data_IF_780891844444
#
_entry.id   IF_780891844444
#
_cell.length_a   1.000
_cell.length_b   1.000
_cell.length_c   1.000
_cell.angle_alpha   90.00
_cell.angle_beta   90.00
_cell.angle_gamma   90.00
#
_symmetry.space_group_name_H-M   'P 1'
#
loop_
_entity.id
_entity.type
_entity.pdbx_description
1 polymer ?
#
# COMPACT_ATOMS: atom_id res chain seq x y z
N UNK A 1 8.97 12.13 7.26
CA UNK A 1 9.36 11.27 7.88
C UNK A 1 9.44 9.81 7.02
N UNK A 2 9.73 8.99 7.46
CA UNK A 2 10.29 7.74 6.69
C UNK A 2 9.42 6.24 7.45
N UNK A 3 8.82 5.22 6.98
CA UNK A 3 8.26 4.29 7.66
C UNK A 3 8.92 3.15 6.98
N UNK A 4 9.54 2.12 7.23
CA UNK A 4 9.56 0.49 7.04
C UNK A 4 8.57 -0.04 7.09
N UNK A 5 7.81 -0.91 6.59
CA UNK A 5 7.09 -2.22 6.60
C UNK A 5 8.12 -3.42 7.17
N UNK A 6 7.47 -4.64 7.18
CA UNK A 6 8.08 -5.79 7.05
C UNK A 6 8.59 -6.08 5.56
N UNK A 7 9.47 -6.59 5.54
CA UNK A 7 10.16 -6.92 3.91
C UNK A 7 9.19 -8.66 4.61
N UNK A 8 8.71 -9.37 3.55
CA UNK A 8 8.11 -10.71 2.84
C UNK A 8 8.56 -11.08 2.20
N UNK A 9 8.90 -12.55 2.51
CA UNK A 9 9.53 -13.23 1.16
C UNK A 9 7.44 -13.78 0.56
N UNK A 10 7.71 -13.98 -0.81
CA UNK A 10 6.32 -14.15 -1.03
C UNK A 10 6.82 -15.51 -2.38
N UNK A 11 6.56 -16.72 -2.12
CA UNK A 11 6.43 -17.89 -3.14
C UNK A 11 5.95 -17.51 -4.78
N UNK A 12 5.78 -16.37 -4.96
CA UNK A 12 5.62 -16.17 -6.48
C UNK A 12 6.63 -14.90 -7.25
N UNK A 13 5.99 -14.82 -8.73
CA UNK A 13 6.94 -14.53 -9.19
C UNK A 13 6.67 -12.98 -9.44
N UNK A 14 8.10 -11.98 -9.62
CA UNK A 14 7.38 -10.45 -9.31
C UNK A 14 5.95 -10.04 -10.10
N UNK A 15 6.26 -10.51 -11.20
CA UNK A 15 4.70 -10.56 -12.47
C UNK A 15 3.55 -10.69 -11.86
N UNK A 16 3.65 -11.48 -11.07
CA UNK A 16 2.07 -11.76 -10.60
C UNK A 16 1.69 -10.76 -9.18
N UNK A 17 3.01 -10.56 -8.44
CA UNK A 17 2.54 -9.55 -7.15
C UNK A 17 2.70 -8.31 -7.94
N UNK A 18 3.22 -7.95 -8.84
CA UNK A 18 3.14 -6.73 -9.48
C UNK A 18 1.36 -6.78 -10.23
N UNK A 19 1.36 -7.34 -11.30
CA UNK A 19 -0.08 -7.49 -11.73
C UNK A 19 -1.42 -7.32 -10.57
N UNK A 20 -1.31 -7.20 -8.47
CA UNK A 20 -2.16 -7.45 -7.69
C UNK A 20 -1.86 -5.56 -7.39
N UNK A 21 -1.28 -5.33 -7.73
CA UNK A 21 -0.88 -4.09 -7.37
C UNK A 21 -0.60 -2.69 -7.97
N UNK A 22 -0.37 -3.25 -9.27
CA UNK A 22 -0.41 -1.88 -10.42
C UNK A 22 -1.47 -1.66 -10.88
N UNK A 23 -2.95 -2.48 -10.67
CA UNK A 23 -3.84 -2.50 -10.55
C UNK A 23 -4.89 -2.10 -9.50
N UNK A 24 -5.44 -0.69 -9.37
CA UNK A 24 -6.28 -0.11 -7.76
C UNK A 24 -7.70 -1.01 -7.42
N UNK A 25 -8.49 -1.29 -8.72
CA UNK A 25 -9.45 -2.11 -8.84
C UNK A 25 -9.27 -3.50 -8.19
N UNK A 26 -7.82 -4.19 -8.40
CA UNK A 26 -7.53 -5.83 -7.79
C UNK A 26 -6.91 -5.13 -6.48
N UNK A 27 -6.29 -3.77 -6.20
CA UNK A 27 -5.23 -3.83 -4.74
C UNK A 27 -6.64 -3.77 -3.85
N UNK A 28 -8.00 -2.79 -4.44
CA UNK A 28 -9.03 -2.69 -3.26
C UNK A 28 -9.62 -3.48 -2.84
N UNK A 29 -9.29 -5.03 -3.05
CA UNK A 29 -10.47 -6.19 -2.82
C UNK A 29 -9.28 -6.60 -1.14
N UNK A 30 -8.40 -5.49 -1.59
CA UNK A 30 -7.00 -6.27 -0.62
C UNK A 30 -6.94 -5.45 1.20
N UNK A 31 -8.23 -4.40 0.80
CA UNK A 31 -7.99 -3.50 1.98
C UNK A 31 -8.85 -3.63 3.00
N UNK A 32 -8.23 -3.77 4.53
CA UNK A 32 -8.65 -4.39 5.71
C UNK A 32 -10.21 -3.64 5.47
N UNK A 33 -10.31 -4.69 6.19
CA UNK A 33 -12.37 -4.71 6.53
C UNK A 33 -13.24 -3.19 6.97
N UNK A 34 -12.21 -2.76 7.63
CA UNK A 34 -12.80 -1.37 8.68
C UNK A 34 -12.90 -0.63 8.23
N UNK A 35 -11.90 -0.80 6.36
CA UNK A 35 -11.96 0.90 5.47
C UNK A 35 -13.43 0.43 4.24
N UNK A 36 -14.13 1.24 4.27
CA UNK A 36 -15.74 1.04 3.49
C UNK A 36 -15.30 1.95 1.95
N UNK A 37 -15.15 0.93 1.02
CA UNK A 37 -14.77 1.17 -0.30
C UNK A 37 -15.66 2.28 -0.98
N UNK A 38 -15.83 3.35 -0.99
CA UNK A 38 -16.28 4.51 -2.12
C UNK A 38 -16.51 4.43 -3.41
N UNK A 39 -15.02 4.36 -3.90
CA UNK A 39 -14.75 3.71 -5.62
C UNK A 39 -13.37 3.36 -5.52
N UNK A 40 -13.29 2.72 -6.79
CA UNK A 40 -11.82 2.36 -7.53
C UNK A 40 -12.10 2.15 -9.11
N UNK A 41 -10.84 2.44 -9.39
CA UNK A 41 -10.74 2.22 -11.06
C UNK A 41 -9.33 1.74 -11.11
N UNK A 42 -8.81 2.10 -12.41
CA UNK A 42 -7.20 1.38 -12.61
C UNK A 42 -6.49 2.09 -11.79
N UNK A 43 -6.28 3.19 -11.36
CA UNK A 43 -5.34 4.16 -11.26
C UNK A 43 -6.25 4.98 -9.33
N UNK A 44 -6.98 4.76 -8.99
CA UNK A 44 -6.59 5.11 -8.19
C UNK A 44 -8.57 4.27 -7.17
N UNK A 45 -8.19 4.27 -5.92
CA UNK A 45 -8.98 3.78 -4.80
C UNK A 45 -9.36 4.77 -3.64
N UNK A 46 -10.77 5.02 -3.36
CA UNK A 46 -11.60 5.87 -2.22
C UNK A 46 -11.86 5.17 -1.46
N UNK A 47 -11.78 5.07 -0.17
CA UNK A 47 -11.96 4.48 1.02
C UNK A 47 -12.49 5.22 2.00
N UNK A 48 -13.51 5.26 2.71
CA UNK A 48 -14.03 5.92 4.19
C UNK A 48 -13.51 4.99 5.34
N UNK A 49 -12.68 5.22 6.55
CA UNK A 49 -12.24 4.54 7.42
C UNK A 49 -13.74 5.47 8.58
N UNK A 50 -14.71 4.05 8.59
CA UNK A 50 -15.93 4.72 9.36
C UNK A 50 -15.74 5.83 10.05
N UNK A 51 -16.01 7.01 10.32
CA UNK A 51 -16.39 8.21 11.55
C UNK A 51 -15.05 8.58 11.17
N UNK A 52 -14.08 8.55 10.93
CA UNK A 52 -12.43 8.92 11.16
C UNK A 52 -12.24 9.70 9.88
N UNK A 53 -11.80 9.73 8.55
CA UNK A 53 -11.44 10.45 7.51
C UNK A 53 -11.97 9.65 6.14
N UNK A 54 -11.76 10.52 4.88
CA UNK A 54 -11.61 9.57 3.82
C UNK A 54 -10.22 9.84 3.17
N UNK A 55 -9.93 8.69 2.55
CA UNK A 55 -8.67 8.69 2.20
C UNK A 55 -8.64 8.30 0.46
N UNK A 56 -8.09 9.20 -0.38
CA UNK A 56 -8.02 8.81 -1.64
C UNK A 56 -6.37 8.43 -1.70
N UNK A 57 -6.48 7.46 -2.83
CA UNK A 57 -4.89 6.54 -3.23
C UNK A 57 -5.22 6.49 -4.87
N UNK A 58 -3.88 7.48 -4.82
CA UNK A 58 -4.16 7.65 -6.50
C UNK A 58 -2.37 6.50 -7.15
N UNK A 59 -2.30 6.03 -8.43
CA UNK A 59 -1.03 5.53 -8.46
C UNK A 59 -0.34 6.71 -9.21
N UNK A 60 1.43 7.29 -8.28
CA UNK A 60 1.90 8.15 -9.01
C UNK A 60 2.84 7.59 -10.08
N UNK A 61 3.37 6.50 -10.30
CA UNK A 61 4.11 5.97 -11.04
C UNK A 61 4.77 4.50 -10.74
N UNK A 62 5.04 3.94 -11.78
CA UNK A 62 4.78 2.17 -11.85
C UNK A 62 5.97 1.84 -13.12
N UNK A 63 6.82 0.82 -12.35
CA UNK A 63 7.98 0.25 -12.67
C UNK A 63 7.52 -1.40 -12.78
N UNK A 64 7.46 -1.40 -13.99
CA UNK A 64 6.99 -2.97 -14.04
C UNK A 64 7.95 -3.59 -13.54
N UNK A 65 6.86 -4.42 -12.83
CA UNK A 65 7.64 -6.12 -11.85
C UNK A 65 8.35 -5.47 -10.79
N UNK A 66 8.83 -4.65 -10.47
CA UNK A 66 9.47 -3.96 -9.49
C UNK A 66 9.27 -3.16 -8.41
N UNK A 67 8.26 -1.81 -8.92
CA UNK A 67 8.09 -1.00 -7.85
C UNK A 67 6.33 -0.44 -8.66
N UNK A 68 5.89 -0.36 -7.54
CA UNK A 68 4.45 0.58 -7.37
C UNK A 68 4.44 1.82 -6.53
N UNK A 69 4.64 3.37 -7.10
CA UNK A 69 4.23 4.06 -5.97
C UNK A 69 2.59 4.70 -6.14
N UNK A 70 2.25 5.08 -5.05
CA UNK A 70 1.19 5.54 -4.51
C UNK A 70 0.99 6.50 -3.89
N UNK A 71 0.07 7.94 -4.46
CA UNK A 71 -0.04 9.08 -3.44
C UNK A 71 -1.21 9.26 -2.80
N UNK A 72 -1.12 9.59 -1.43
CA UNK A 72 -2.65 9.41 -0.98
C UNK A 72 -2.90 10.92 -0.29
N UNK A 73 -4.15 11.40 -0.63
CA UNK A 73 -5.06 11.88 -0.47
C UNK A 73 -5.67 12.22 0.77
N UNK A 74 -5.56 13.00 2.04
CA UNK A 74 -6.50 13.26 3.21
C UNK A 74 -6.89 14.28 2.99
N UNK A 75 -7.91 14.11 4.50
CA UNK A 75 -8.49 15.33 5.34
C UNK A 75 -7.72 16.74 5.36
N UNK A 76 -6.08 16.29 6.18
CA UNK A 76 -5.44 16.61 6.42
C UNK A 76 -3.95 17.14 5.48
N UNK A 77 -4.25 17.06 4.32
CA UNK A 77 -3.67 17.20 3.31
C UNK A 77 -1.98 17.38 3.45
N UNK A 78 -1.98 16.13 3.98
CA UNK A 78 -0.36 15.91 4.84
C UNK A 78 -0.02 15.01 3.10
N UNK A 79 1.26 15.32 2.57
CA UNK A 79 1.85 14.93 1.49
C UNK A 79 2.27 13.49 2.14
N UNK A 80 1.81 12.29 1.31
CA UNK A 80 2.01 10.85 2.06
C UNK A 80 2.05 10.15 0.45
N UNK A 81 3.16 9.62 0.48
CA UNK A 81 3.66 8.14 -0.52
C UNK A 81 3.56 7.12 0.39
N UNK A 82 3.20 5.82 -0.29
CA UNK A 82 2.98 4.71 -0.22
C UNK A 82 3.82 4.07 -1.23
N UNK A 83 4.78 3.49 -1.15
CA UNK A 83 5.75 2.47 -2.03
C UNK A 83 5.85 0.94 -1.64
N UNK A 84 5.41 0.19 -2.86
CA UNK A 84 5.62 -1.27 -2.87
C UNK A 84 6.64 -1.78 -3.77
N UNK A 85 7.85 -1.92 -2.82
CA UNK A 85 8.91 -2.34 -3.87
C UNK A 85 8.98 -3.78 -3.92
N UNK A 86 9.19 -4.66 -4.84
CA UNK A 86 8.74 -6.31 -5.51
C UNK A 86 10.28 -6.38 -6.08
N UNK A 87 11.03 -7.10 -5.13
CA UNK A 87 12.70 -7.40 -5.52
C UNK A 87 12.49 -9.62 -5.90
N UNK A 88 12.95 -9.79 -7.48
CA UNK A 88 12.18 -10.88 -7.90
C UNK A 88 13.61 -11.77 -7.45
N UNK A 89 13.57 -12.96 -7.05
CA UNK A 89 14.46 -13.81 -6.61
C UNK A 89 14.50 -14.98 -7.56
N UNK A 90 15.06 -15.60 -7.51
CA UNK A 90 14.94 -17.37 -8.49
C UNK A 90 13.64 -17.80 -8.77
N UNK A 91 12.93 -17.77 -8.12
CA UNK A 91 12.02 -18.66 -8.06
C UNK A 91 10.37 -18.03 -7.03
N UNK A 92 10.74 -17.03 -6.59
CA UNK A 92 9.83 -16.26 -5.40
C UNK A 92 10.53 -14.61 -5.32
N UNK A 93 9.89 -13.62 -4.80
CA UNK A 93 9.92 -12.48 -4.40
C UNK A 93 10.01 -11.75 -2.94
N UNK A 94 10.73 -10.67 -2.86
CA UNK A 94 10.57 -10.03 -1.79
C UNK A 94 9.53 -9.10 -1.56
N UNK A 95 9.15 -8.75 -1.12
CA UNK A 95 8.22 -7.54 -1.17
C UNK A 95 8.70 -6.93 0.15
N UNK A 96 8.74 -5.47 -0.05
CA UNK A 96 8.04 -4.10 1.18
C UNK A 96 7.33 -3.06 1.30
N UNK A 97 6.33 -2.72 1.77
CA UNK A 97 6.06 -1.48 1.46
C UNK A 97 6.21 -0.45 2.77
N UNK A 98 6.58 0.67 1.87
CA UNK A 98 7.29 1.91 2.63
C UNK A 98 6.48 3.09 2.68
N UNK A 99 6.29 4.00 3.45
CA UNK A 99 5.63 5.24 3.50
C UNK A 99 6.75 6.37 3.86
N UNK A 100 6.62 7.08 3.04
CA UNK A 100 7.14 8.40 3.00
C UNK A 100 6.35 9.45 3.26
N UNK A 101 6.45 10.62 4.33
CA UNK A 101 5.45 11.44 4.55
C UNK A 101 5.75 12.53 5.04
N UNK A 102 5.49 14.02 4.67
CA UNK A 102 5.74 14.77 5.09
C UNK A 102 5.23 15.46 6.52
N UNK A 103 5.42 14.76 7.53
CA UNK A 103 3.84 15.00 8.52
C UNK A 103 4.78 15.67 9.95
N UNK A 104 4.67 16.94 10.40
CA UNK A 104 5.18 17.44 11.80
C UNK A 104 5.48 17.07 12.81
N UNK A 105 6.84 16.98 13.31
CA UNK A 105 7.64 15.84 13.93
C UNK A 105 6.70 15.50 15.29
N UNK A 106 5.62 16.39 15.86
CA UNK A 106 4.77 16.51 17.20
C UNK A 106 3.64 15.36 16.93
N UNK A 107 2.85 15.10 15.37
CA UNK A 107 1.86 14.21 15.13
C UNK A 107 2.62 12.98 15.02
N UNK A 108 3.54 12.34 14.51
CA UNK A 108 4.33 11.40 14.38
C UNK A 108 3.77 10.30 14.67
N UNK A 109 3.76 10.13 16.19
CA UNK A 109 3.62 9.57 17.27
C UNK A 109 2.42 8.53 17.17
N UNK A 110 1.17 9.81 16.81
CA UNK A 110 0.10 9.50 16.62
C UNK A 110 -0.45 8.77 15.20
N UNK A 111 0.54 9.08 14.16
CA UNK A 111 0.15 8.53 12.94
C UNK A 111 1.19 6.69 12.54
N UNK A 112 1.81 7.21 13.54
CA UNK A 112 3.03 5.65 12.98
C UNK A 112 2.04 4.28 13.44
N UNK A 113 1.69 4.75 14.48
CA UNK A 113 1.02 3.06 14.70
C UNK A 113 0.15 2.42 14.06
N UNK A 114 -0.92 3.17 13.58
CA UNK A 114 -1.93 3.22 12.33
C UNK A 114 -0.99 2.39 10.97
N UNK A 115 -0.26 3.73 10.66
CA UNK A 115 0.40 3.08 9.18
C UNK A 115 1.15 2.22 9.88
N UNK A 116 1.79 1.85 10.44
CA UNK A 116 2.38 0.38 10.45
C UNK A 116 1.97 -1.11 10.64
N UNK A 117 0.47 -0.54 11.22
CA UNK A 117 -0.52 -1.71 11.09
C UNK A 117 -1.05 -1.85 9.57
N UNK A 118 -1.27 -1.17 9.03
CA UNK A 118 -1.61 -0.62 7.31
C UNK A 118 -0.90 -1.08 7.00
N UNK A 119 0.29 -1.00 6.65
CA UNK A 119 1.46 -1.89 5.62
C UNK A 119 1.71 -2.96 6.64
N UNK A 120 1.64 -3.26 7.51
CA UNK A 120 1.51 -5.11 7.69
C UNK A 120 0.68 -5.97 7.06
N UNK A 121 -0.38 -5.62 7.50
CA UNK A 121 -1.98 -6.33 6.80
C UNK A 121 -1.98 -6.08 5.21
N UNK A 122 -1.97 -5.05 4.70
CA UNK A 122 -1.55 -4.82 3.05
C UNK A 122 -0.28 -6.05 2.68
N UNK A 123 0.58 -5.76 3.32
CA UNK A 123 1.97 -7.00 2.60
C UNK A 123 1.09 -8.10 2.98
N UNK A 124 1.13 -8.59 4.12
CA UNK A 124 0.70 -9.60 4.60
C UNK A 124 -1.17 -10.75 3.28
N UNK A 125 -1.78 -9.86 2.98
CA UNK A 125 -2.38 -9.88 1.80
C UNK A 125 -1.97 -9.99 0.60
N UNK A 126 -0.99 -9.11 0.38
CA UNK A 126 -0.48 -9.69 -0.75
C UNK A 126 0.35 -10.69 -0.92
N UNK A 127 0.71 -11.32 0.01
CA UNK A 127 1.61 -12.34 0.05
C UNK A 127 0.28 -13.93 -0.19
N UNK A 128 -0.61 -13.74 0.54
CA UNK A 128 -1.70 -15.04 1.07
C UNK A 128 -2.12 -14.70 -0.37
N UNK A 129 -2.45 -13.76 -1.60
CA UNK A 129 -3.15 -13.62 -2.86
C UNK A 129 -2.18 -13.94 -3.36
N UNK A 130 -1.15 -13.79 -4.03
CA UNK A 130 0.33 -14.05 -4.72
C UNK A 130 0.44 -15.68 -4.75
N UNK A 131 0.37 -16.26 -3.75
CA UNK A 131 0.43 -17.30 -2.80
C UNK A 131 -0.29 -18.48 -3.49
N UNK A 132 -1.77 -18.21 -3.80
CA UNK A 132 -3.32 -18.88 -4.55
C UNK A 132 -2.67 -19.49 -5.69
#
# INVERSE_FOLDING_TARGET
MKLNGPKKRVVAQSETIYNLVSNCSHLSKYMPPEYELIASDSDSIEFEIKNITRLKIVIADRVPFSRVEFQVHNDKNFPILLVIDIDQQQMESEIELYIEADIPFYLQPVVKSPLNKMMEEITNRIKVEAEK
#
